data_IF_891925171558
#
_entry.id   IF_891925171558
#
_cell.length_a   1.000
_cell.length_b   1.000
_cell.length_c   1.000
_cell.angle_alpha   90.00
_cell.angle_beta   90.00
_cell.angle_gamma   90.00
#
_symmetry.space_group_name_H-M   'P 1'
#
loop_
_entity.id
_entity.type
_entity.pdbx_description
1 polymer ?
#
# COMPACT_ATOMS: atom_id res chain seq x y z
N UNK A 1 13.55 -16.78 -20.38
CA UNK A 1 14.17 -15.85 -19.76
C UNK A 1 14.97 -16.65 -18.62
N UNK A 2 16.31 -15.98 -18.37
CA UNK A 2 17.31 -15.95 -17.15
C UNK A 2 17.14 -15.14 -16.36
N UNK A 3 16.36 -15.46 -15.76
CA UNK A 3 16.31 -15.08 -13.88
C UNK A 3 16.87 -15.91 -12.85
N UNK A 4 17.63 -15.17 -12.00
CA UNK A 4 17.99 -16.26 -11.09
C UNK A 4 17.23 -15.41 -9.67
N UNK A 5 17.65 -16.21 -8.61
CA UNK A 5 16.88 -15.92 -7.28
C UNK A 5 17.12 -14.95 -6.80
N UNK A 6 18.34 -13.89 -7.33
CA UNK A 6 18.46 -12.68 -6.37
C UNK A 6 17.35 -11.53 -7.66
N UNK A 7 16.79 -11.94 -8.65
CA UNK A 7 16.10 -10.97 -9.45
C UNK A 7 14.51 -11.06 -9.01
N UNK A 8 14.38 -12.47 -8.08
CA UNK A 8 12.98 -12.16 -7.31
C UNK A 8 12.69 -12.02 -6.47
N UNK A 9 13.98 -12.26 -5.01
CA UNK A 9 13.73 -11.81 -3.70
C UNK A 9 14.22 -10.61 -3.77
N UNK A 10 13.21 -9.92 -2.74
CA UNK A 10 13.05 -8.67 -2.54
C UNK A 10 14.12 -9.11 -1.11
N UNK A 11 15.34 -9.06 -1.14
CA UNK A 11 15.99 -9.44 0.01
C UNK A 11 16.52 -8.62 0.78
N UNK A 12 16.48 -8.57 2.08
CA UNK A 12 17.36 -7.83 3.05
C UNK A 12 16.64 -7.59 4.76
N UNK A 13 17.47 -6.95 5.61
CA UNK A 13 16.63 -7.30 6.77
C UNK A 13 15.43 -5.98 7.10
N UNK A 14 15.19 -5.66 6.16
CA UNK A 14 13.38 -4.97 5.81
C UNK A 14 12.47 -6.22 6.18
N UNK A 15 12.69 -6.92 5.34
CA UNK A 15 11.46 -8.18 5.22
C UNK A 15 11.25 -8.64 6.68
N UNK A 16 12.56 -8.78 7.56
CA UNK A 16 11.88 -9.46 8.75
C UNK A 16 11.67 -7.88 9.43
N UNK A 17 11.83 -6.95 9.31
CA UNK A 17 11.41 -5.77 10.63
C UNK A 17 10.12 -5.63 9.79
N UNK A 18 9.24 -5.40 8.96
CA UNK A 18 7.93 -5.24 8.22
C UNK A 18 7.24 -6.27 8.63
N UNK A 19 7.57 -7.54 8.41
CA UNK A 19 6.89 -8.60 8.98
C UNK A 19 6.41 -8.75 10.33
N UNK A 20 7.22 -8.54 11.40
CA UNK A 20 7.30 -8.38 12.93
C UNK A 20 6.37 -7.09 13.15
N UNK A 21 5.95 -5.91 12.43
CA UNK A 21 5.49 -5.02 12.53
C UNK A 21 3.73 -4.85 11.66
N UNK A 22 4.06 -5.76 10.79
CA UNK A 22 2.90 -5.69 9.38
C UNK A 22 1.44 -5.82 9.89
N UNK A 23 1.31 -6.96 11.27
CA UNK A 23 -0.41 -7.31 11.63
C UNK A 23 -0.43 -5.86 12.55
N UNK A 24 0.41 -5.38 13.23
CA UNK A 24 -0.47 -4.03 13.78
C UNK A 24 -0.11 -2.65 12.93
N UNK A 25 0.11 -3.06 11.99
CA UNK A 25 0.29 -1.79 10.82
C UNK A 25 -1.13 -2.05 9.87
N UNK A 26 -1.45 -3.18 9.65
CA UNK A 26 -2.87 -3.50 8.98
C UNK A 26 -4.14 -3.70 10.08
N UNK A 27 -3.66 -4.04 10.95
CA UNK A 27 -4.82 -3.55 12.30
C UNK A 27 -5.53 -2.01 12.00
N UNK A 28 -3.93 -1.11 12.17
CA UNK A 28 -4.46 0.34 12.54
C UNK A 28 -5.16 0.59 11.68
N UNK A 29 -4.71 0.47 10.36
CA UNK A 29 -5.21 1.09 9.19
C UNK A 29 -6.13 0.64 9.58
N UNK A 30 -6.60 -0.62 9.31
CA UNK A 30 -7.87 -1.14 8.73
C UNK A 30 -9.39 -0.63 10.04
N UNK A 31 -8.85 -0.42 11.12
CA UNK A 31 -9.53 0.27 12.09
C UNK A 31 -9.70 1.88 11.89
N UNK A 32 -8.93 2.36 11.57
CA UNK A 32 -8.94 3.90 11.50
C UNK A 32 -8.65 4.80 10.63
N UNK A 33 -8.30 4.16 9.68
CA UNK A 33 -7.93 4.87 8.05
C UNK A 33 -8.74 4.11 6.88
N UNK A 34 -9.91 3.63 7.14
CA UNK A 34 -10.59 2.98 6.04
C UNK A 34 -10.95 4.32 4.86
N UNK A 35 -10.57 5.47 5.12
CA UNK A 35 -10.73 6.58 4.45
C UNK A 35 -9.62 6.70 3.40
N UNK A 36 -8.19 6.59 3.63
CA UNK A 36 -7.21 6.33 3.10
C UNK A 36 -6.74 4.92 2.21
N UNK A 37 -7.60 4.28 3.04
CA UNK A 37 -7.28 2.70 2.24
C UNK A 37 -8.15 3.19 0.67
N UNK A 38 -9.35 3.55 0.67
CA UNK A 38 -10.41 3.76 -0.58
C UNK A 38 -9.38 4.88 -1.38
N UNK A 39 -9.18 5.99 -1.07
CA UNK A 39 -8.16 6.76 -1.78
C UNK A 39 -6.93 5.48 -2.29
N UNK A 40 -6.16 4.78 -1.44
CA UNK A 40 -5.29 3.84 -2.16
C UNK A 40 -5.91 3.13 -3.43
N UNK A 41 -7.00 2.65 -3.15
CA UNK A 41 -7.52 1.38 -4.25
C UNK A 41 -8.21 2.23 -5.19
N UNK A 42 -8.81 3.43 -5.35
CA UNK A 42 -9.02 4.40 -6.28
C UNK A 42 -8.09 4.91 -7.06
N UNK A 43 -7.25 5.60 -6.41
CA UNK A 43 -6.23 6.51 -7.17
C UNK A 43 -4.98 5.73 -7.80
N UNK A 44 -4.00 4.39 -7.28
CA UNK A 44 -3.62 3.97 -7.23
C UNK A 44 -2.81 2.87 -8.50
N UNK A 45 -4.35 2.16 -6.97
CA UNK A 45 -4.41 1.01 -8.11
C UNK A 45 -5.92 0.55 -9.40
N UNK A 46 -6.59 1.95 -9.61
CA UNK A 46 -7.61 2.43 -10.17
C UNK A 46 -8.55 1.27 -10.39
N UNK A 47 -8.89 0.58 -9.13
CA UNK A 47 -9.82 -0.20 -8.42
C UNK A 47 -11.25 0.31 -8.21
N UNK A 48 -12.26 -0.02 -8.41
CA UNK A 48 -13.59 0.51 -8.21
C UNK A 48 -13.66 -0.33 -7.18
N UNK A 49 -15.17 0.29 -6.77
CA UNK A 49 -15.91 -0.17 -5.37
C UNK A 49 -15.31 0.46 -4.07
N UNK A 50 -16.23 0.39 -3.09
CA UNK A 50 -15.74 0.64 -1.51
C UNK A 50 -15.46 -0.71 -0.60
N UNK A 51 -15.26 -0.68 0.59
CA UNK A 51 -15.01 -1.63 1.61
C UNK A 51 -13.27 -2.06 1.70
N UNK A 52 -12.78 -1.25 0.59
CA UNK A 52 -11.31 -1.93 0.87
C UNK A 52 -10.65 -1.68 1.77
N UNK A 53 -10.07 -2.78 2.27
CA UNK A 53 -8.98 -3.13 3.36
C UNK A 53 -7.29 -3.53 3.05
N UNK A 54 -6.28 -3.36 3.82
CA UNK A 54 -5.57 -3.98 3.90
C UNK A 54 -5.47 -5.61 4.30
N UNK A 55 -4.87 -6.17 2.95
CA UNK A 55 -5.10 -7.62 3.38
C UNK A 55 -3.27 -7.84 3.72
N UNK A 56 -1.72 -7.11 3.06
CA UNK A 56 -0.80 -7.49 3.67
C UNK A 56 0.36 -5.83 3.29
N UNK A 57 1.32 -5.92 3.92
CA UNK A 57 2.08 -5.00 3.51
C UNK A 57 3.70 -5.51 3.09
N UNK A 58 4.44 -4.92 1.97
CA UNK A 58 5.86 -5.42 1.53
C UNK A 58 6.46 -4.36 1.85
N UNK A 59 7.95 -4.36 1.17
CA UNK A 59 8.75 -3.40 0.87
C UNK A 59 8.34 -2.55 -0.42
N UNK A 60 7.86 -3.23 -1.61
CA UNK A 60 7.43 -2.86 -2.86
C UNK A 60 5.77 -2.33 -2.27
N UNK A 61 5.03 -2.34 -1.47
CA UNK A 61 3.79 -2.14 -1.91
C UNK A 61 2.65 -2.38 -0.65
N UNK A 62 1.68 -2.37 -0.94
CA UNK A 62 0.46 -3.25 -0.05
C UNK A 62 -0.24 -3.65 -1.04
N UNK A 63 -0.99 -4.82 -0.66
CA UNK A 63 -1.89 -5.00 -1.09
C UNK A 63 -3.67 -5.08 -0.38
N UNK A 64 -4.70 -5.03 -1.56
CA UNK A 64 -5.93 -4.20 -0.71
C UNK A 64 -6.80 -5.33 -1.33
N UNK A 65 -7.66 -5.94 -0.71
CA UNK A 65 -8.56 -6.57 -0.58
C UNK A 65 -10.29 -5.77 -0.72
N UNK A 66 -11.06 -6.27 -1.27
CA UNK A 66 -12.72 -5.68 -1.09
C UNK A 66 -13.82 -6.79 -1.24
N UNK A 67 -13.94 -7.98 -0.83
CA UNK A 67 -14.51 -9.02 -1.22
C UNK A 67 -14.19 -10.12 -2.05
N UNK A 68 -14.33 -9.96 -3.34
CA UNK A 68 -13.74 -11.37 -4.44
C UNK A 68 -12.65 -10.25 -4.77
N UNK A 69 -12.52 -8.87 -4.81
CA UNK A 69 -11.68 -8.01 -5.27
C UNK A 69 -10.16 -8.23 -4.60
N UNK A 70 -9.23 -8.29 -5.36
CA UNK A 70 -7.92 -7.67 -4.91
C UNK A 70 -7.08 -6.90 -5.75
N UNK A 71 -6.29 -5.69 -5.27
CA UNK A 71 -5.38 -4.80 -6.25
C UNK A 71 -4.26 -4.65 -5.38
N UNK A 72 -3.38 -4.16 -5.99
CA UNK A 72 -2.15 -3.68 -5.90
C UNK A 72 -1.46 -2.49 -5.80
N UNK A 73 -1.06 -1.80 -4.87
CA UNK A 73 -0.30 -0.49 -4.96
C UNK A 73 0.73 -0.51 -4.41
N UNK A 74 1.35 -0.14 -5.38
CA UNK A 74 3.26 0.47 -5.38
C UNK A 74 3.37 1.39 -4.69
N UNK A 75 4.74 1.57 -3.86
CA UNK A 75 4.84 2.80 -3.48
C UNK A 75 5.72 2.82 -4.72
N UNK A 76 5.80 4.42 -4.75
CA UNK A 76 6.96 5.37 -5.54
C UNK A 76 8.32 4.64 -5.58
N UNK A 77 8.35 4.27 -4.42
CA UNK A 77 10.14 3.51 -4.04
C UNK A 77 9.84 2.34 -2.84
N UNK A 78 10.86 1.72 -3.45
CA UNK A 78 10.94 0.16 -2.64
C UNK A 78 10.96 0.96 -1.12
N UNK A 79 10.24 0.00 -0.16
CA UNK A 79 10.75 0.99 1.33
C UNK A 79 12.71 0.24 1.41
N UNK A 80 13.33 1.20 1.94
CA UNK A 80 14.49 0.69 2.32
C UNK A 80 14.55 0.27 4.00
N UNK A 81 13.60 0.85 4.86
CA UNK A 81 13.04 0.36 6.46
C UNK A 81 11.97 0.46 6.69
N UNK A 82 11.93 -0.15 7.61
CA UNK A 82 10.30 -0.71 7.76
C UNK A 82 9.85 0.83 8.70
N UNK A 83 10.70 1.39 8.78
CA UNK A 83 10.16 2.94 9.80
C UNK A 83 9.60 3.67 8.72
N UNK A 84 9.64 4.07 7.26
CA UNK A 84 9.31 4.50 6.58
C UNK A 84 8.15 4.22 5.80
N UNK A 85 7.16 2.67 6.54
CA UNK A 85 5.94 3.12 5.35
C UNK A 85 5.60 4.04 5.90
N UNK A 86 5.22 4.44 7.45
CA UNK A 86 4.12 5.40 8.31
C UNK A 86 4.04 6.46 7.00
N UNK A 87 5.37 7.09 7.10
CA UNK A 87 5.89 7.92 6.22
C UNK A 87 5.31 8.10 4.63
N UNK A 88 5.33 7.05 3.92
CA UNK A 88 5.52 6.85 2.75
C UNK A 88 3.55 6.81 2.04
N UNK A 89 3.24 6.02 3.52
CA UNK A 89 1.04 5.73 3.54
C UNK A 89 1.19 7.29 3.20
N UNK A 90 1.26 7.76 4.27
CA UNK A 90 0.77 9.83 4.19
C UNK A 90 0.97 10.34 3.26
N UNK A 91 2.37 10.68 2.55
CA UNK A 91 2.57 11.08 1.54
C UNK A 91 1.53 10.68 0.54
N UNK A 92 1.58 9.72 0.02
CA UNK A 92 0.54 8.49 -0.89
C UNK A 92 -1.21 9.01 -0.41
N UNK A 93 -1.36 9.60 0.59
CA UNK A 93 -2.95 9.85 1.34
C UNK A 93 -3.34 11.21 0.76
N UNK A 94 -1.85 12.01 0.97
CA UNK A 94 -1.96 13.44 0.50
C UNK A 94 -2.23 13.19 -0.98
N UNK A 95 -1.29 13.12 -1.64
CA UNK A 95 -1.01 12.75 -3.27
C UNK A 95 -2.39 12.80 -3.78
N UNK A 96 -2.80 11.32 -3.10
CA UNK A 96 -4.09 10.87 -4.09
C UNK A 96 -5.62 11.70 -3.56
N UNK A 97 -5.54 12.15 -2.58
CA UNK A 97 -6.43 13.60 -1.87
C UNK A 97 -6.60 14.57 -3.26
N UNK A 98 -5.61 15.21 -3.09
CA UNK A 98 -5.71 16.77 -4.08
C UNK A 98 -6.06 15.58 -5.22
N UNK A 99 -5.74 14.98 -6.35
CA UNK A 99 -5.96 14.74 -7.28
C UNK A 99 -7.51 14.04 -7.46
N UNK A 100 -8.14 13.64 -6.09
CA UNK A 100 -9.31 13.41 -5.81
C UNK A 100 -10.28 14.85 -5.86
N UNK A 101 -9.85 15.93 -5.09
CA UNK A 101 -10.22 16.79 -5.05
C UNK A 101 -10.12 17.90 -6.55
N UNK A 102 -9.15 17.68 -7.46
CA UNK A 102 -9.17 18.53 -9.11
C UNK A 102 -9.76 17.61 -10.37
N UNK A 103 -10.43 16.13 -9.61
CA UNK A 103 -11.13 15.92 -10.88
C UNK A 103 -12.67 16.26 -10.35
N UNK A 104 -12.98 16.58 -9.62
CA UNK A 104 -14.48 16.95 -8.65
C UNK A 104 -14.75 18.64 -9.49
N UNK A 105 -13.87 19.22 -9.91
CA UNK A 105 -14.15 20.73 -10.11
C UNK A 105 -14.00 21.00 -12.08
N UNK A 106 -14.28 19.77 -12.48
CA UNK A 106 -14.63 20.28 -13.92
C UNK A 106 -16.28 19.18 -14.65
#
# INVERSE_FOLDING_TARGET
YQLDQSDLLTSGPIVEELATREQSAIDHMNADHVDAIAVYAQHFARASGNGWRVAGFDADGMDLVSGDDVCRVFYPQPLVEAGELRHVLIDMAKAGRAIVDAGTET
#
